data_IF_150975814492
#
_entry.id   IF_150975814492
#
_cell.length_a   1.000
_cell.length_b   1.000
_cell.length_c   1.000
_cell.angle_alpha   90.00
_cell.angle_beta   90.00
_cell.angle_gamma   90.00
#
_symmetry.space_group_name_H-M   'P 1'
#
loop_
_entity.id
_entity.type
_entity.pdbx_description
1 polymer ?
#
# COMPACT_ATOMS: atom_id res chain seq x y z
N UNK A 1 -14.19 11.01 2.27
CA UNK A 1 -14.03 10.23 0.81
C UNK A 1 -12.55 9.85 0.50
N UNK A 2 -12.36 8.36 0.09
CA UNK A 2 -10.97 7.74 -0.44
C UNK A 2 -11.16 7.74 -1.88
N UNK A 3 -10.11 8.39 -2.80
CA UNK A 3 -9.87 8.05 -4.06
C UNK A 3 -8.80 7.30 -4.27
N UNK A 4 -9.05 6.30 -5.40
CA UNK A 4 -8.05 5.10 -5.36
C UNK A 4 -7.68 5.31 -6.76
N UNK A 5 -6.00 5.64 -6.93
CA UNK A 5 -5.52 5.75 -8.46
C UNK A 5 -4.58 4.65 -8.73
N UNK A 6 -5.05 4.25 -9.93
CA UNK A 6 -4.57 3.01 -10.50
C UNK A 6 -4.18 3.20 -12.03
N UNK A 7 -2.79 2.76 -12.12
CA UNK A 7 -2.54 3.29 -13.13
C UNK A 7 -2.35 2.37 -14.34
N UNK A 8 -2.99 0.75 -14.09
CA UNK A 8 -3.49 -0.29 -14.78
C UNK A 8 -4.75 -0.03 -15.22
N UNK A 9 -5.57 -0.68 -16.29
CA UNK A 9 -6.70 -0.66 -16.62
C UNK A 9 -7.45 -1.86 -15.20
N UNK A 10 -6.55 -2.90 -15.16
CA UNK A 10 -6.95 -3.52 -14.01
C UNK A 10 -6.73 -3.55 -12.82
N UNK A 11 -7.07 -3.53 -11.84
CA UNK A 11 -6.56 -2.81 -10.45
C UNK A 11 -6.17 -4.45 -9.91
N UNK A 12 -5.39 -4.29 -8.54
CA UNK A 12 -4.57 -5.51 -7.83
C UNK A 12 -3.32 -5.82 -7.95
N UNK A 13 -2.89 -5.19 -9.12
CA UNK A 13 -1.42 -5.52 -8.76
C UNK A 13 -0.83 -6.64 -8.82
N UNK A 14 -0.10 -7.24 -8.31
CA UNK A 14 0.61 -8.82 -8.54
C UNK A 14 -0.25 -9.57 -7.66
N UNK A 15 -1.15 -9.35 -6.70
CA UNK A 15 -1.69 -9.98 -6.62
C UNK A 15 -3.13 -11.00 -7.32
N UNK A 16 -2.85 -10.91 -8.77
CA UNK A 16 -4.12 -12.02 -9.34
C UNK A 16 -2.90 -13.20 -9.54
N UNK A 17 -1.79 -13.67 -9.05
CA UNK A 17 -1.17 -15.20 -9.31
C UNK A 17 -0.31 -14.94 -7.85
N UNK A 18 0.15 -16.27 -7.88
CA UNK A 18 0.84 -16.47 -6.60
C UNK A 18 2.67 -16.42 -7.20
N UNK A 19 3.59 -17.13 -7.33
CA UNK A 19 5.11 -16.82 -7.40
C UNK A 19 5.25 -17.92 -9.21
N UNK A 20 5.47 -17.58 -10.06
CA UNK A 20 6.04 -18.35 -11.40
C UNK A 20 4.93 -18.50 -12.13
N UNK A 21 3.77 -17.36 -11.92
CA UNK A 21 2.64 -17.67 -12.73
C UNK A 21 1.44 -18.91 -11.95
N UNK A 22 1.87 -19.45 -10.57
CA UNK A 22 0.88 -20.33 -10.18
C UNK A 22 -0.06 -19.50 -9.48
N UNK A 23 -1.39 -20.07 -9.16
CA UNK A 23 -2.50 -19.91 -8.55
C UNK A 23 -2.06 -19.34 -6.91
N UNK A 24 -1.67 -20.26 -6.09
CA UNK A 24 -1.78 -20.43 -4.97
C UNK A 24 -1.28 -19.22 -4.16
N UNK A 25 -2.13 -18.75 -3.24
CA UNK A 25 -2.13 -17.66 -2.35
C UNK A 25 -1.50 -17.71 -0.78
N UNK A 26 -0.22 -17.87 -0.54
CA UNK A 26 0.02 -18.41 0.75
C UNK A 26 0.10 -16.85 1.71
N UNK A 27 -0.27 -17.36 2.82
CA UNK A 27 -0.22 -15.95 4.33
C UNK A 27 0.27 -16.31 5.76
N UNK A 28 0.87 -16.31 5.77
CA UNK A 28 1.42 -16.32 6.90
C UNK A 28 0.78 -16.19 8.21
N UNK A 29 0.44 -16.85 9.41
CA UNK A 29 -0.18 -16.31 10.34
C UNK A 29 0.22 -15.42 11.61
N UNK A 30 -0.24 -14.47 12.01
CA UNK A 30 -1.82 -14.05 12.15
C UNK A 30 -2.34 -13.60 11.23
N UNK A 31 -1.95 -13.23 9.90
CA UNK A 31 -2.87 -12.57 8.82
C UNK A 31 -4.00 -12.95 8.29
N UNK A 32 -4.17 -14.59 8.17
CA UNK A 32 -5.33 -15.00 8.65
C UNK A 32 -6.58 -14.77 8.68
N UNK A 33 -5.95 -14.06 9.72
CA UNK A 33 -7.19 -13.31 10.52
C UNK A 33 -8.03 -12.36 9.39
N UNK A 34 -7.44 -11.47 8.38
CA UNK A 34 -7.93 -10.76 7.44
C UNK A 34 -8.75 -11.64 6.33
N UNK A 35 -8.61 -12.49 6.54
CA UNK A 35 -9.18 -13.53 5.40
C UNK A 35 -10.58 -13.89 6.08
N UNK A 36 -10.10 -14.21 7.89
CA UNK A 36 -11.84 -14.16 8.43
C UNK A 36 -12.63 -12.96 7.93
N UNK A 37 -12.33 -12.11 8.14
CA UNK A 37 -13.15 -10.85 8.12
C UNK A 37 -13.39 -10.93 6.62
N UNK A 38 -12.73 -11.21 5.84
CA UNK A 38 -13.51 -10.87 3.78
C UNK A 38 -14.32 -12.34 3.86
N UNK A 39 -14.65 -13.46 4.72
CA UNK A 39 -15.60 -14.21 4.41
C UNK A 39 -14.44 -15.19 3.34
N UNK A 40 -13.10 -15.13 3.26
CA UNK A 40 -12.70 -16.37 2.05
C UNK A 40 -11.90 -17.55 2.83
N UNK A 41 -12.37 -18.70 2.09
CA UNK A 41 -11.80 -19.77 2.84
C UNK A 41 -10.51 -20.26 2.17
N UNK A 42 -9.70 -20.97 3.07
CA UNK A 42 -8.45 -21.22 2.99
C UNK A 42 -8.10 -22.91 3.71
N UNK A 43 -7.06 -23.06 2.97
CA UNK A 43 -6.31 -24.36 3.88
C UNK A 43 -5.25 -24.27 4.88
N UNK A 44 -6.08 -24.33 5.58
CA UNK A 44 -5.15 -24.50 7.19
C UNK A 44 -3.65 -25.22 7.02
N UNK A 45 -2.64 -24.32 7.86
CA UNK A 45 -1.39 -24.83 7.82
C UNK A 45 -0.60 -24.43 9.20
N UNK A 46 0.02 -25.20 9.69
CA UNK A 46 0.64 -25.17 11.44
C UNK A 46 0.54 -23.28 11.21
N UNK A 47 2.02 -23.06 10.42
CA UNK A 47 1.68 -21.49 10.34
C UNK A 47 1.91 -20.26 9.23
N UNK A 48 1.00 -21.28 8.50
CA UNK A 48 0.69 -20.10 7.59
C UNK A 48 -0.61 -21.13 6.73
N UNK A 49 -1.53 -20.02 6.38
CA UNK A 49 -2.73 -20.95 5.52
C UNK A 49 -2.13 -20.53 3.71
N UNK A 50 -3.31 -21.37 3.06
CA UNK A 50 -3.13 -21.38 1.49
C UNK A 50 -4.21 -20.90 1.03
N UNK A 51 -4.57 -20.03 0.16
CA UNK A 51 -6.13 -19.76 -0.80
C UNK A 51 -5.96 -19.95 -1.70
N UNK A 52 -7.12 -21.07 -2.55
CA UNK A 52 -6.89 -21.61 -3.81
C UNK A 52 -6.07 -20.81 -4.68
N UNK A 53 -6.80 -19.90 -5.02
CA UNK A 53 -6.52 -18.74 -6.16
C UNK A 53 -6.40 -17.32 -5.33
N UNK A 54 -5.07 -16.54 -5.68
CA UNK A 54 -4.92 -15.33 -5.18
C UNK A 54 -6.19 -13.94 -6.20
N UNK A 55 -6.60 -14.71 -6.97
CA UNK A 55 -7.78 -13.92 -7.97
C UNK A 55 -8.73 -13.59 -6.68
N UNK A 56 -8.94 -14.96 -6.21
CA UNK A 56 -10.51 -15.20 -5.31
C UNK A 56 -10.12 -13.85 -4.29
N UNK A 57 -8.88 -14.01 -3.31
CA UNK A 57 -8.42 -12.74 -2.38
C UNK A 57 -8.74 -11.37 -3.21
N UNK A 58 -8.00 -11.13 -4.18
CA UNK A 58 -7.94 -9.61 -5.07
C UNK A 58 -9.19 -9.40 -5.85
N UNK A 59 -10.13 -10.38 -6.17
CA UNK A 59 -11.35 -10.22 -6.62
C UNK A 59 -12.51 -9.97 -5.55
N UNK A 60 -12.61 -10.56 -4.21
CA UNK A 60 -13.54 -10.52 -3.29
C UNK A 60 -13.16 -8.95 -2.76
N UNK A 61 -11.88 -8.72 -2.48
CA UNK A 61 -11.47 -7.33 -1.58
C UNK A 61 -11.88 -6.38 -2.34
N UNK A 62 -11.92 -5.69 -3.59
CA UNK A 62 -12.67 -5.22 -4.27
C UNK A 62 -13.83 -5.18 -4.82
N UNK A 63 -14.41 -6.29 -4.84
CA UNK A 63 -16.17 -5.80 -4.76
C UNK A 63 -16.04 -5.22 -3.40
N UNK A 64 -15.67 -5.54 -2.80
CA UNK A 64 -16.28 -5.10 -0.62
C UNK A 64 -15.71 -3.64 -0.97
N UNK A 65 -15.12 -3.40 -1.14
CA UNK A 65 -14.11 -1.63 -1.08
C UNK A 65 -14.57 -1.17 -2.33
N UNK A 66 -15.45 -1.53 -3.96
CA UNK A 66 -16.05 -0.45 -4.76
C UNK A 66 -17.46 -0.90 -4.32
N UNK A 67 -17.81 -1.50 -2.88
CA UNK A 67 -19.11 -1.03 -2.66
C UNK A 67 -19.31 -0.12 -1.80
N UNK A 68 -18.27 0.31 -1.32
CA UNK A 68 -18.71 1.84 0.16
C UNK A 68 -18.96 2.61 -0.74
N UNK A 69 -19.79 3.72 0.24
CA UNK A 69 -20.21 4.70 -0.90
C UNK A 69 -19.37 5.71 -0.65
N UNK A 70 -18.34 5.74 -0.17
CA UNK A 70 -17.32 6.86 -0.07
C UNK A 70 -15.74 6.70 -0.67
N UNK A 71 -15.92 5.49 -1.39
CA UNK A 71 -14.74 5.13 -2.30
C UNK A 71 -14.93 5.52 -3.72
N UNK A 72 -13.74 5.61 -4.33
CA UNK A 72 -13.72 5.81 -6.20
C UNK A 72 -12.68 5.72 -6.62
N UNK A 73 -12.52 4.71 -7.32
CA UNK A 73 -11.78 4.06 -8.00
C UNK A 73 -11.10 5.17 -9.47
N UNK A 74 -10.46 5.39 -9.86
CA UNK A 74 -9.56 6.23 -10.79
C UNK A 74 -8.57 4.85 -11.50
N UNK A 75 -8.86 3.72 -12.05
CA UNK A 75 -8.57 3.10 -13.34
C UNK A 75 -8.05 4.10 -14.09
N UNK A 76 -6.80 3.42 -15.15
CA UNK A 76 -6.33 3.85 -15.94
C UNK A 76 -6.01 5.40 -15.93
N UNK A 77 -5.14 5.71 -14.29
CA UNK A 77 -4.95 7.27 -14.11
C UNK A 77 -3.47 7.02 -13.27
N UNK A 78 -2.55 7.29 -13.93
CA UNK A 78 -1.18 7.72 -13.37
C UNK A 78 -0.91 8.93 -12.39
N UNK A 79 -0.19 8.49 -10.94
CA UNK A 79 0.14 9.56 -10.77
C UNK A 79 1.88 9.77 -10.88
N UNK A 80 2.06 10.98 -11.63
CA UNK A 80 3.36 11.68 -12.21
C UNK A 80 4.11 12.99 -11.01
N UNK A 81 3.13 12.99 -10.04
CA UNK A 81 4.12 13.83 -9.13
C UNK A 81 3.27 14.07 -7.81
N UNK A 82 3.67 15.10 -7.00
CA UNK A 82 3.20 15.04 -5.90
C UNK A 82 2.61 16.70 -5.82
N UNK A 83 1.81 16.91 -4.95
CA UNK A 83 1.49 18.71 -4.70
C UNK A 83 2.20 18.80 -3.51
N UNK A 84 2.81 19.66 -3.11
CA UNK A 84 3.71 19.72 -1.93
C UNK A 84 3.68 21.52 -1.69
N UNK A 85 3.34 21.46 -0.10
CA UNK A 85 3.01 22.67 0.01
C UNK A 85 3.74 22.86 1.72
N UNK A 86 4.92 23.87 1.91
CA UNK A 86 5.36 23.86 2.92
C UNK A 86 5.90 22.41 3.94
N UNK A 87 6.84 21.94 2.95
CA UNK A 87 7.30 20.52 3.37
C UNK A 87 6.61 19.80 3.23
N UNK A 88 5.20 20.08 3.27
CA UNK A 88 3.79 18.51 3.33
C UNK A 88 3.27 18.12 2.08
N UNK A 89 3.22 17.23 1.48
CA UNK A 89 2.27 16.46 0.73
C UNK A 89 1.17 16.76 0.80
N UNK A 90 0.35 17.03 -0.02
CA UNK A 90 -0.81 17.88 -0.08
C UNK A 90 -1.85 17.25 -1.01
N UNK A 91 -1.32 16.16 -2.33
CA UNK A 91 -2.09 15.42 -2.85
C UNK A 91 -1.60 15.15 -4.05
N UNK A 92 -1.69 14.82 -5.26
CA UNK A 92 -0.85 14.26 -6.46
C UNK A 92 -1.30 15.03 -7.73
N UNK A 93 -0.48 15.24 -8.52
CA UNK A 93 -0.58 15.56 -9.88
C UNK A 93 -0.88 14.18 -10.86
N UNK A 94 -1.80 14.15 -11.56
CA UNK A 94 -2.01 13.05 -12.36
C UNK A 94 -2.69 13.06 -13.61
N UNK A 95 -2.27 12.38 -14.55
CA UNK A 95 -2.91 12.11 -15.99
C UNK A 95 -2.87 10.69 -16.54
N UNK A 96 -3.91 10.51 -17.79
CA UNK A 96 -3.97 9.22 -17.97
C UNK A 96 -3.16 8.39 -18.05
N UNK A 97 -2.66 7.45 -17.59
CA UNK A 97 -1.95 6.30 -17.81
C UNK A 97 -1.03 6.45 -19.07
N UNK A 98 -1.43 6.13 -20.55
CA UNK A 98 -1.01 6.40 -22.00
C UNK A 98 -0.21 7.48 -21.73
N UNK A 99 -1.01 9.04 -21.33
CA UNK A 99 -0.20 9.74 -21.94
C UNK A 99 0.75 10.44 -21.01
N UNK A 100 1.07 9.61 -19.48
CA UNK A 100 1.97 9.58 -18.61
C UNK A 100 3.31 8.78 -19.58
N UNK A 101 3.02 7.36 -20.28
CA UNK A 101 3.77 6.80 -21.02
C UNK A 101 4.30 7.27 -22.50
N UNK A 102 3.57 8.69 -22.55
CA UNK A 102 3.69 8.80 -23.88
C UNK A 102 3.97 10.26 -24.20
N UNK A 103 4.85 11.12 -23.29
CA UNK A 103 4.73 12.60 -23.41
C UNK A 103 5.63 12.98 -24.23
N UNK A 104 6.97 12.08 -25.03
CA UNK A 104 7.71 12.24 -25.70
C UNK A 104 7.29 12.52 -27.60
N UNK A 105 6.13 11.83 -27.37
CA UNK A 105 5.40 11.41 -28.79
C UNK A 105 4.33 12.56 -29.14
N UNK A 106 3.85 13.68 -28.38
CA UNK A 106 2.80 14.68 -28.88
C UNK A 106 3.49 15.74 -28.20
N UNK A 107 2.31 16.90 -28.16
CA UNK A 107 2.79 18.03 -27.78
C UNK A 107 2.74 17.66 -26.50
N UNK A 108 2.96 18.74 -25.49
CA UNK A 108 2.99 18.76 -23.97
C UNK A 108 1.35 18.50 -23.38
N UNK A 109 0.95 17.44 -22.99
CA UNK A 109 -0.53 17.33 -22.38
C UNK A 109 -0.52 17.48 -20.89
N UNK A 110 -0.80 18.49 -20.51
CA UNK A 110 -0.48 19.00 -19.04
C UNK A 110 -1.39 18.12 -18.25
N UNK A 111 -1.02 17.69 -16.77
CA UNK A 111 -1.69 16.80 -16.28
C UNK A 111 -2.54 17.38 -15.15
N UNK A 112 -3.75 16.59 -14.56
CA UNK A 112 -4.56 17.15 -13.60
C UNK A 112 -4.30 17.38 -11.68
N UNK A 113 -5.26 17.30 -11.38
CA UNK A 113 -4.63 17.29 -9.91
C UNK A 113 -5.24 17.36 -8.38
N UNK A 114 -5.17 16.66 -7.81
CA UNK A 114 -5.99 15.92 -6.66
C UNK A 114 -5.20 16.16 -5.45
N UNK A 115 -5.82 17.15 -5.03
CA UNK A 115 -5.88 17.73 -2.98
C UNK A 115 -6.28 16.23 -2.14
N UNK A 116 -5.56 16.52 -1.52
CA UNK A 116 -5.64 15.29 0.24
C UNK A 116 -4.86 15.96 1.18
N UNK A 117 -5.87 15.09 1.95
CA UNK A 117 -4.92 15.72 3.61
C UNK A 117 -4.30 14.41 3.68
N UNK A 118 -4.41 13.94 3.52
CA UNK A 118 -3.05 12.42 3.35
C UNK A 118 -2.91 11.25 2.03
N UNK A 119 -2.19 11.20 1.61
CA UNK A 119 -1.94 10.59 0.53
C UNK A 119 -0.94 9.22 0.98
N UNK A 120 -1.67 8.15 0.98
CA UNK A 120 -1.62 6.66 0.86
C UNK A 120 -0.21 6.00 -0.34
N UNK A 121 1.12 5.61 -0.15
CA UNK A 121 1.70 5.21 -1.44
C UNK A 121 1.47 3.81 -0.91
N UNK A 122 1.25 3.21 -1.98
CA UNK A 122 1.34 1.39 -2.26
C UNK A 122 1.74 0.93 -3.59
N UNK A 123 2.77 1.90 -4.18
CA UNK A 123 2.92 1.29 -5.56
C UNK A 123 4.07 0.05 -5.91
N UNK A 124 4.20 -0.46 -4.74
CA UNK A 124 5.02 -1.72 -5.29
C UNK A 124 6.87 -1.61 -4.85
N UNK A 125 7.26 -2.40 -5.09
CA UNK A 125 8.82 -2.51 -5.24
C UNK A 125 9.15 -1.62 -7.02
N UNK A 126 10.22 -1.42 -6.59
CA UNK A 126 11.27 -1.05 -7.59
C UNK A 126 11.39 -1.50 -9.43
N UNK A 127 10.84 -1.11 -10.23
CA UNK A 127 10.37 -1.25 -11.78
C UNK A 127 10.16 0.06 -12.58
N UNK A 128 9.21 -0.32 -13.87
CA UNK A 128 8.82 0.62 -14.62
C UNK A 128 7.82 1.45 -13.98
N UNK A 129 6.81 1.33 -12.99
CA UNK A 129 5.81 2.00 -12.91
C UNK A 129 5.81 1.65 -11.18
N UNK A 130 6.89 1.04 -10.50
CA UNK A 130 7.01 0.52 -9.35
C UNK A 130 7.64 1.59 -8.38
N UNK A 131 7.38 1.63 -6.85
CA UNK A 131 8.23 2.81 -5.87
C UNK A 131 7.74 4.03 -6.55
N UNK A 132 6.94 4.63 -7.40
CA UNK A 132 6.60 5.64 -8.23
C UNK A 132 6.88 6.89 -6.44
N UNK A 133 6.33 7.22 -5.36
CA UNK A 133 6.11 7.29 -4.82
C UNK A 133 7.68 7.94 -3.63
N UNK A 134 8.62 7.03 -3.39
CA UNK A 134 9.46 7.63 -2.73
C UNK A 134 10.35 7.41 -3.94
N UNK A 135 10.47 7.01 -4.89
CA UNK A 135 11.36 7.45 -5.77
C UNK A 135 11.03 8.88 -6.14
N UNK A 136 10.31 9.81 -6.03
CA UNK A 136 9.52 11.11 -6.66
C UNK A 136 10.05 11.81 -5.32
N UNK A 137 9.64 11.43 -4.15
CA UNK A 137 10.43 12.19 -2.87
C UNK A 137 11.46 12.39 -2.87
N UNK A 138 12.55 11.11 -2.97
CA UNK A 138 13.82 11.50 -3.60
C UNK A 138 14.40 12.60 -4.37
N UNK A 139 13.84 12.80 -5.76
CA UNK A 139 14.21 13.51 -7.03
C UNK A 139 13.41 14.46 -6.55
N UNK A 140 12.64 15.25 -5.89
CA UNK A 140 11.95 16.57 -5.29
C UNK A 140 12.97 16.73 -4.05
N UNK A 141 13.59 16.38 -3.49
CA UNK A 141 14.60 16.12 -2.11
C UNK A 141 14.20 16.20 -1.13
N UNK A 142 12.18 16.15 -0.99
CA UNK A 142 11.86 15.54 0.33
C UNK A 142 12.86 15.04 1.28
N UNK A 143 13.33 13.67 0.27
CA UNK A 143 14.04 12.39 1.44
C UNK A 143 15.45 12.43 0.70
N UNK A 144 16.68 11.73 1.20
CA UNK A 144 17.85 11.93 1.02
C UNK A 144 18.70 11.07 0.04
N UNK A 145 17.60 9.80 0.39
CA UNK A 145 18.02 8.19 -0.05
C UNK A 145 16.90 7.13 -0.28
N UNK A 146 17.38 6.56 -0.59
CA UNK A 146 16.63 5.24 -1.75
C UNK A 146 17.26 3.86 -1.76
N UNK A 147 17.62 3.57 -0.43
CA UNK A 147 18.75 2.50 -0.72
C UNK A 147 18.56 1.12 -1.48
N UNK A 148 17.27 0.94 -1.87
CA UNK A 148 16.59 0.00 -2.34
C UNK A 148 16.71 -1.36 -2.21
N UNK A 149 15.62 -1.98 -2.51
CA UNK A 149 15.25 -3.53 -2.20
C UNK A 149 16.54 -4.60 -2.25
N UNK A 150 16.38 -4.92 -0.85
CA UNK A 150 17.50 -6.19 -0.31
C UNK A 150 17.05 -7.71 -1.31
N UNK A 151 17.78 -8.07 -1.40
CA UNK A 151 17.76 -9.66 -1.27
C UNK A 151 16.47 -10.71 -0.34
N UNK A 152 16.31 -11.87 -1.58
CA UNK A 152 14.61 -12.54 -0.95
C UNK A 152 14.77 -13.07 0.73
N UNK A 153 14.77 -13.24 2.00
CA UNK A 153 14.19 -13.44 3.05
C UNK A 153 13.24 -13.12 3.63
N UNK A 154 11.95 -14.26 3.99
CA UNK A 154 10.82 -14.40 3.94
C UNK A 154 10.55 -13.71 4.85
N UNK A 155 11.51 -14.33 6.49
CA UNK A 155 11.42 -14.26 7.94
C UNK A 155 11.33 -12.61 8.14
N UNK A 156 12.78 -12.09 7.66
CA UNK A 156 12.83 -11.14 7.75
C UNK A 156 12.04 -9.53 7.47
N UNK A 157 12.12 -9.93 5.90
CA UNK A 157 11.22 -9.13 5.29
C UNK A 157 9.50 -8.72 5.33
N UNK A 158 8.89 -9.94 5.82
CA UNK A 158 7.39 -9.68 6.69
C UNK A 158 7.21 -8.58 7.68
N UNK A 159 8.10 -8.90 8.45
CA UNK A 159 8.15 -8.26 9.80
C UNK A 159 8.47 -6.98 9.33
N UNK A 160 9.74 -6.47 8.94
CA UNK A 160 10.06 -5.34 8.34
C UNK A 160 9.16 -4.52 7.24
N UNK A 161 8.46 -5.08 6.61
CA UNK A 161 7.41 -4.31 6.03
C UNK A 161 6.38 -3.68 6.93
N UNK A 162 5.59 -4.54 7.77
CA UNK A 162 4.88 -4.31 8.86
C UNK A 162 5.45 -3.07 9.88
N UNK A 163 6.54 -3.48 10.09
CA UNK A 163 7.00 -1.87 11.06
C UNK A 163 7.01 -0.88 10.72
N UNK A 164 7.97 -0.94 9.28
CA UNK A 164 8.32 0.53 8.53
C UNK A 164 7.15 0.80 8.14
N UNK A 165 5.86 0.51 7.83
CA UNK A 165 4.59 1.07 7.36
C UNK A 165 4.59 2.44 8.15
N UNK A 166 4.80 3.55 7.65
CA UNK A 166 4.41 4.99 8.58
C UNK A 166 4.47 5.83 7.49
N UNK A 167 3.67 7.24 8.03
CA UNK A 167 3.85 8.40 7.41
C UNK A 167 5.57 8.96 6.98
N UNK A 168 6.09 8.73 6.09
CA UNK A 168 7.34 9.21 5.36
C UNK A 168 7.81 10.61 5.46
N UNK A 169 6.81 11.20 5.21
CA UNK A 169 6.98 12.84 4.99
C UNK A 169 5.55 13.34 5.51
N UNK A 170 5.44 14.40 6.28
CA UNK A 170 3.90 15.36 6.24
C UNK A 170 3.33 15.05 5.18
N UNK A 171 2.40 14.10 5.38
CA UNK A 171 1.15 14.27 4.85
C UNK A 171 0.99 12.76 3.57
N UNK A 172 2.28 12.09 3.53
CA UNK A 172 2.56 11.09 2.66
C UNK A 172 2.94 9.50 3.65
N UNK A 173 1.94 8.37 3.98
CA UNK A 173 2.17 7.57 4.27
C UNK A 173 2.89 6.25 3.04
N UNK A 174 3.61 5.36 3.54
CA UNK A 174 4.13 4.75 2.87
C UNK A 174 3.54 3.16 3.06
N UNK A 175 3.84 2.45 2.14
CA UNK A 175 2.91 0.72 2.61
C UNK A 175 2.91 -0.15 1.34
N UNK A 176 2.80 -1.13 1.80
CA UNK A 176 3.51 -2.62 0.92
C UNK A 176 4.98 -2.56 0.46
N UNK A 177 5.46 -3.26 -0.30
CA UNK A 177 6.40 -3.47 -0.72
C UNK A 177 7.44 -2.16 -1.38
N UNK A 178 6.62 -0.94 -1.72
CA UNK A 178 7.33 0.35 -1.66
C UNK A 178 7.77 0.90 -0.46
N UNK A 179 7.57 0.14 0.85
CA UNK A 179 8.37 0.46 2.29
C UNK A 179 10.04 -0.43 1.92
N UNK A 180 9.85 -1.51 1.28
CA UNK A 180 11.22 -2.59 1.30
C UNK A 180 12.53 -1.15 -0.07
N UNK A 181 11.93 -0.37 -0.70
CA UNK A 181 12.73 0.57 -1.46
C UNK A 181 13.26 1.51 -0.29
N UNK A 182 12.43 2.38 0.35
CA UNK A 182 12.95 3.07 0.94
C UNK A 182 13.84 3.03 2.47
N UNK A 183 13.40 1.51 2.82
CA UNK A 183 14.18 1.50 3.94
C UNK A 183 15.28 0.05 3.60
N UNK A 184 15.12 -0.27 2.82
CA UNK A 184 16.28 -1.24 2.46
C UNK A 184 16.35 -3.09 2.73
N UNK A 185 14.70 -2.87 2.79
CA UNK A 185 14.31 -4.08 3.63
C UNK A 185 14.73 -5.52 2.31
N UNK A 186 14.76 -6.43 3.16
CA UNK A 186 14.41 -8.00 2.38
C UNK A 186 13.08 -8.42 1.70
N UNK A 187 13.26 -8.62 0.84
CA UNK A 187 11.66 -8.97 -0.30
C UNK A 187 11.47 -10.22 0.23
N UNK A 188 10.25 -10.58 0.45
CA UNK A 188 9.34 -11.51 0.41
C UNK A 188 9.02 -13.03 -0.44
N UNK A 189 8.59 -11.99 -1.42
CA UNK A 189 8.46 -13.17 -2.56
C UNK A 189 7.27 -13.43 -2.77
N UNK A 190 6.96 -14.62 -2.99
CA UNK A 190 5.43 -15.42 -3.26
C UNK A 190 5.04 -15.84 -1.82
N UNK A 191 4.73 -14.75 -0.67
CA UNK A 191 3.69 -14.63 0.43
C UNK A 191 3.50 -13.23 0.59
N UNK A 192 2.21 -13.16 1.52
CA UNK A 192 1.17 -12.11 1.14
C UNK A 192 0.94 -11.53 2.52
N UNK A 193 1.24 -12.03 3.32
CA UNK A 193 0.63 -11.65 4.87
C UNK A 193 1.33 -10.40 5.15
N UNK A 194 2.15 -9.85 5.00
CA UNK A 194 3.08 -8.47 5.35
C UNK A 194 1.81 -7.49 4.53
N UNK A 195 1.55 -7.44 3.17
CA UNK A 195 0.97 -6.66 2.48
C UNK A 195 -0.41 -6.07 2.92
N UNK A 196 -1.14 -7.26 3.15
CA UNK A 196 -2.50 -7.08 4.33
C UNK A 196 -2.17 -6.20 5.47
N UNK A 197 -1.30 -6.62 6.31
CA UNK A 197 -1.22 -6.04 7.62
C UNK A 197 -0.35 -5.19 7.30
N UNK A 198 0.24 -4.44 6.59
CA UNK A 198 1.17 -3.75 6.37
C UNK A 198 0.09 -2.62 5.57
N UNK A 199 -1.08 -2.78 5.12
CA UNK A 199 -2.24 -2.35 4.40
C UNK A 199 -3.08 -1.20 5.83
N UNK A 200 -3.06 -2.58 6.73
CA UNK A 200 -3.85 -2.21 8.15
C UNK A 200 -3.57 -1.38 8.68
N UNK A 201 -1.95 -0.97 8.74
CA UNK A 201 -1.36 -0.23 9.86
C UNK A 201 -1.62 1.10 8.96
N UNK A 202 -1.26 1.30 7.76
CA UNK A 202 -1.34 2.49 6.65
C UNK A 202 -2.60 2.91 7.31
N UNK A 203 -4.02 2.01 7.16
CA UNK A 203 -5.43 2.82 7.38
C UNK A 203 -5.02 2.98 8.63
N UNK A 204 -4.66 3.19 9.53
CA UNK A 204 -4.94 3.28 10.87
C UNK A 204 -3.94 4.69 10.95
N UNK A 205 -2.68 4.50 10.42
CA UNK A 205 -1.94 6.21 10.44
C UNK A 205 -2.48 6.99 9.61
N UNK A 206 -3.41 6.92 8.58
CA UNK A 206 -4.05 7.91 7.60
C UNK A 206 -5.60 8.45 8.61
N UNK A 207 -5.85 7.57 9.42
CA UNK A 207 -6.38 7.70 10.77
C UNK A 207 -6.41 8.70 11.84
N UNK A 208 -5.09 8.46 12.29
CA UNK A 208 -4.54 9.40 12.90
C UNK A 208 -3.89 10.85 12.83
N UNK A 209 -3.43 10.97 11.39
CA UNK A 209 -3.40 11.69 10.73
C UNK A 209 -4.57 12.92 10.13
N UNK A 210 -5.99 12.09 10.13
CA UNK A 210 -7.00 12.71 10.22
C UNK A 210 -7.76 13.31 11.33
N UNK A 211 -6.88 12.74 12.86
CA UNK A 211 -7.64 12.93 13.71
C UNK A 211 -8.76 12.23 14.09
N UNK A 212 -9.32 10.87 13.70
CA UNK A 212 -10.09 9.66 13.74
C UNK A 212 -9.66 9.18 14.25
N UNK A 213 -10.81 8.44 15.27
CA UNK A 213 -10.60 6.88 16.10
C UNK A 213 -9.72 6.06 15.13
N UNK A 214 -8.67 5.05 16.08
CA UNK A 214 -7.55 4.58 15.57
C UNK A 214 -7.28 3.35 16.63
N UNK A 215 -7.08 2.21 16.12
CA UNK A 215 -6.69 1.32 17.17
C UNK A 215 -5.04 1.31 17.68
N UNK A 216 -4.30 2.16 16.64
CA UNK A 216 -2.80 2.07 16.86
C UNK A 216 -2.59 2.96 18.13
N UNK A 217 -3.77 3.75 18.79
CA UNK A 217 -4.21 5.06 19.39
C UNK A 217 -4.76 4.43 20.91
N UNK A 218 -5.65 3.42 20.73
CA UNK A 218 -6.28 2.72 21.75
C UNK A 218 -7.45 3.53 21.41
N UNK A 219 -7.61 4.34 20.50
CA UNK A 219 -8.97 5.27 20.44
C UNK A 219 -10.23 5.07 20.00
N UNK A 220 -10.23 3.86 19.19
CA UNK A 220 -11.34 3.16 18.49
C UNK A 220 -12.07 2.67 19.52
N UNK A 221 -13.38 3.14 19.96
CA UNK A 221 -14.54 2.69 20.43
C UNK A 221 -15.29 1.73 20.16
N UNK A 222 -15.27 0.45 19.23
CA UNK A 222 -15.85 -0.41 19.10
C UNK A 222 -16.68 -0.60 18.11
N UNK A 223 -17.10 0.75 17.33
CA UNK A 223 -18.05 1.09 15.91
C UNK A 223 -17.66 1.62 14.95
N UNK A 224 -16.57 1.10 14.28
CA UNK A 224 -16.36 0.75 13.05
C UNK A 224 -15.62 -1.10 12.64
N UNK A 225 -16.53 -2.02 11.72
CA UNK A 225 -16.26 -3.08 11.46
C UNK A 225 -15.33 -3.00 10.38
N UNK A 226 -14.10 -4.01 10.29
CA UNK A 226 -14.47 -5.42 10.99
C UNK A 226 -12.68 -5.30 12.19
N UNK A 227 -12.55 -5.89 12.83
CA UNK A 227 -11.60 -5.88 13.75
C UNK A 227 -9.75 -5.63 13.36
N UNK A 228 -9.95 -4.68 12.90
CA UNK A 228 -8.40 -4.10 12.31
C UNK A 228 -7.45 -4.77 13.79
N UNK A 229 -7.65 -6.28 14.20
CA UNK A 229 -6.88 -6.46 16.14
C UNK A 229 -5.45 -6.77 15.46
N UNK A 230 -4.51 -6.57 14.21
CA UNK A 230 -3.04 -7.32 14.25
C UNK A 230 -2.17 -6.07 14.09
N UNK A 231 -2.21 -4.96 13.59
CA UNK A 231 -1.10 -3.89 13.34
C UNK A 231 -0.83 -3.77 14.68
N UNK A 232 -1.88 -3.50 15.79
CA UNK A 232 -1.56 -2.80 17.03
C UNK A 232 -0.68 -3.10 18.11
N UNK A 233 -0.14 -4.24 17.52
CA UNK A 233 1.03 -4.79 18.44
C UNK A 233 2.23 -5.07 18.62
N UNK A 234 2.66 -3.33 18.27
CA UNK A 234 3.79 -2.78 18.44
C UNK A 234 3.84 -2.17 19.17
N UNK A 235 4.23 -1.53 20.06
CA UNK A 235 4.44 -0.22 21.27
C UNK A 235 5.58 0.80 20.77
N UNK A 236 5.49 2.09 20.50
CA UNK A 236 6.19 2.49 20.84
C UNK A 236 6.84 3.54 19.41
N UNK A 237 6.92 4.99 19.35
CA UNK A 237 7.44 5.57 18.92
C UNK A 237 8.43 5.63 17.67
N UNK A 238 7.59 5.84 16.15
CA UNK A 238 8.77 5.88 14.90
C UNK A 238 8.65 6.42 14.03
N UNK A 239 8.98 7.70 14.41
CA UNK A 239 9.59 8.75 13.24
C UNK A 239 10.90 7.78 13.35
N UNK A 240 11.12 6.95 12.23
CA UNK A 240 12.22 6.38 11.94
C UNK A 240 13.02 7.54 11.32
N UNK A 241 13.77 8.58 11.68
CA UNK A 241 14.87 9.05 10.66
C UNK A 241 15.25 8.52 9.63
N UNK A 242 15.04 9.72 8.31
CA UNK A 242 15.63 8.91 6.77
C UNK A 242 16.89 9.02 6.57
#
# INVERSE_FOLDING_TARGET
RVAIIEQSVSPGGGAWLGGQLFSAMVVRKPAHHFLDELEIEYDEQDDYVVIKHAALFTSTIMSRLLARPNVKLFNTVAAEDLIVKGGRVGGVVTNWALVSMNHDTQSCMDPNVMEAKVVVSSCGHDGPFGATGVKRLKSIGMIDNVPGMKALDMNTAEDAIVRLTREIVPGMIVTGMEVAEIDGAPRMGPTFGAMMISGQKAAHLALRTLGLPNELDGTNVGNVQPKLTLAAADDGNEIVEA
#
